data_IF_153297078001
#
_entry.id   IF_153297078001
#
_cell.length_a   1.000
_cell.length_b   1.000
_cell.length_c   1.000
_cell.angle_alpha   90.00
_cell.angle_beta   90.00
_cell.angle_gamma   90.00
#
_symmetry.space_group_name_H-M   'P 1'
#
loop_
_entity.id
_entity.type
_entity.pdbx_description
1 polymer ?
#
# COMPACT_ATOMS: atom_id res chain seq x y z
N UNK A 1 5.58 -11.51 9.46
CA UNK A 1 6.89 -11.41 8.58
C UNK A 1 7.65 -10.70 9.34
N UNK A 2 8.91 -11.70 9.58
CA UNK A 2 10.03 -10.83 10.06
C UNK A 2 11.34 -10.82 9.22
N UNK A 3 12.00 -9.52 8.95
CA UNK A 3 13.07 -9.38 7.99
C UNK A 3 14.37 -10.49 8.72
N UNK A 4 14.46 -10.94 7.79
CA UNK A 4 15.88 -11.67 7.67
C UNK A 4 17.43 -11.04 8.13
N UNK A 5 17.40 -10.16 8.44
CA UNK A 5 18.48 -9.14 8.93
C UNK A 5 19.07 -8.27 10.10
N UNK A 6 19.32 -8.80 11.25
CA UNK A 6 20.21 -8.38 12.05
C UNK A 6 19.25 -7.46 13.09
N UNK A 7 19.32 -7.00 14.36
CA UNK A 7 18.72 -5.96 15.66
C UNK A 7 17.26 -6.11 15.69
N UNK A 8 16.77 -5.92 16.80
CA UNK A 8 15.08 -5.97 17.32
C UNK A 8 14.68 -5.41 16.34
N UNK A 9 14.53 -4.96 15.91
CA UNK A 9 13.71 -4.13 14.80
C UNK A 9 13.59 -5.24 13.53
N UNK A 10 14.66 -5.51 13.21
CA UNK A 10 14.19 -6.17 12.09
C UNK A 10 13.86 -8.27 12.29
N UNK A 11 13.87 -8.24 13.66
CA UNK A 11 12.82 -9.00 14.03
C UNK A 11 11.46 -9.12 14.81
N UNK A 12 11.32 -8.00 14.96
CA UNK A 12 10.03 -7.03 14.57
C UNK A 12 8.82 -7.57 13.49
N UNK A 13 7.54 -7.65 13.76
CA UNK A 13 6.49 -7.43 13.36
C UNK A 13 6.42 -5.98 13.07
N UNK A 14 5.78 -5.61 11.65
CA UNK A 14 5.62 -4.25 11.30
C UNK A 14 4.37 -4.25 10.78
N UNK A 15 3.80 -3.04 11.31
CA UNK A 15 2.04 -2.61 10.61
C UNK A 15 2.07 -3.05 9.32
N UNK A 16 2.78 -2.22 8.72
CA UNK A 16 2.94 -1.94 7.13
C UNK A 16 3.46 -2.95 6.29
N UNK A 17 4.63 -4.04 6.82
CA UNK A 17 5.27 -4.50 6.46
C UNK A 17 4.23 -6.42 6.62
N UNK A 18 3.37 -6.32 7.02
CA UNK A 18 2.77 -7.55 7.57
C UNK A 18 0.87 -7.11 7.12
N UNK A 19 0.58 -6.10 7.17
CA UNK A 19 -0.64 -6.07 7.02
C UNK A 19 -0.90 -4.95 5.51
N UNK A 20 -0.25 -4.41 5.48
CA UNK A 20 -0.26 -3.51 3.47
C UNK A 20 0.46 -4.08 2.64
N UNK A 21 1.43 -5.34 3.14
CA UNK A 21 2.16 -5.68 1.88
C UNK A 21 2.19 -7.12 2.14
N UNK A 22 2.14 -7.98 3.11
CA UNK A 22 2.51 -9.22 2.58
C UNK A 22 0.78 -9.99 2.81
N UNK A 23 0.27 -9.62 4.11
CA UNK A 23 -1.56 -10.18 4.14
C UNK A 23 -1.98 -9.79 2.48
N UNK A 24 -1.80 -8.89 1.93
CA UNK A 24 -2.67 -9.06 0.69
C UNK A 24 -2.30 -9.94 -0.40
N UNK A 25 -0.94 -10.45 -0.58
CA UNK A 25 -0.29 -11.17 -1.45
C UNK A 25 -0.51 -12.56 -0.87
N UNK A 26 -0.48 -12.57 0.42
CA UNK A 26 -0.15 -14.38 1.02
C UNK A 26 -1.80 -14.90 0.74
N UNK A 27 -3.09 -13.65 0.59
CA UNK A 27 -4.41 -14.08 0.04
C UNK A 27 -4.64 -14.64 -1.20
N UNK A 28 -3.32 -14.25 -2.12
CA UNK A 28 -3.26 -15.08 -3.65
C UNK A 28 -2.71 -16.51 -3.63
N UNK A 29 -2.01 -17.20 -2.56
CA UNK A 29 -1.45 -18.22 -2.78
C UNK A 29 -2.71 -19.08 -2.04
N UNK A 30 -1.87 -20.52 -1.87
CA UNK A 30 -3.37 -21.43 -1.68
C UNK A 30 -2.12 -22.21 -0.62
N UNK A 31 -1.22 -21.66 -0.28
CA UNK A 31 -0.07 -22.22 1.06
C UNK A 31 -0.84 -21.91 2.11
N UNK A 32 -1.15 -23.11 3.11
CA UNK A 32 -1.62 -22.69 4.46
C UNK A 32 -0.57 -22.43 5.46
N UNK A 33 0.35 -22.56 5.35
CA UNK A 33 1.37 -21.49 6.19
C UNK A 33 1.22 -19.94 6.12
N UNK A 34 1.67 -19.39 5.03
CA UNK A 34 1.12 -18.07 4.76
C UNK A 34 -0.78 -17.57 5.02
N UNK A 35 -1.62 -18.29 4.48
CA UNK A 35 -2.80 -18.13 5.42
C UNK A 35 -2.64 -18.14 6.78
N UNK A 36 -2.15 -18.75 7.40
CA UNK A 36 -2.13 -19.14 8.81
C UNK A 36 -0.86 -17.73 9.58
N UNK A 37 -0.04 -16.93 8.81
CA UNK A 37 0.65 -16.08 9.00
C UNK A 37 -0.30 -14.95 8.92
N UNK A 38 -1.06 -14.72 7.69
CA UNK A 38 -1.52 -13.64 7.61
C UNK A 38 -2.52 -13.33 8.93
N UNK A 39 -3.41 -14.65 8.59
CA UNK A 39 -4.38 -14.47 9.76
C UNK A 39 -4.14 -14.27 11.70
N UNK A 40 -2.44 -14.81 12.00
CA UNK A 40 -2.05 -14.82 13.39
C UNK A 40 -1.30 -13.22 13.04
N UNK A 41 -0.97 -12.72 12.14
CA UNK A 41 -0.55 -11.38 12.04
C UNK A 41 -1.78 -10.52 12.27
N UNK A 42 -3.19 -10.50 11.81
CA UNK A 42 -4.14 -9.75 12.15
C UNK A 42 -4.18 -9.86 13.55
N UNK A 43 -4.55 -11.14 14.19
CA UNK A 43 -4.35 -11.51 15.26
C UNK A 43 -3.73 -10.92 16.34
N UNK A 44 -2.27 -10.47 15.98
CA UNK A 44 -1.49 -10.10 17.14
C UNK A 44 -1.91 -8.15 17.68
N UNK A 45 -2.72 -7.86 16.48
CA UNK A 45 -3.06 -6.36 16.30
C UNK A 45 -4.05 -6.43 17.69
N UNK A 46 -5.04 -7.33 17.94
CA UNK A 46 -6.30 -7.20 18.32
C UNK A 46 -6.42 -6.25 19.95
N UNK A 47 -5.24 -6.94 20.45
CA UNK A 47 -5.07 -6.34 22.50
C UNK A 47 -4.75 -5.19 22.18
N UNK A 48 -3.92 -4.24 20.59
CA UNK A 48 -4.17 -3.00 20.83
C UNK A 48 -5.14 -2.19 20.26
N UNK A 49 -6.13 -2.33 20.40
CA UNK A 49 -7.46 -2.06 19.26
C UNK A 49 -8.75 -1.48 20.74
N UNK A 50 -8.18 -1.44 21.63
CA UNK A 50 -8.90 -1.00 22.48
C UNK A 50 -9.26 0.65 22.90
N UNK A 51 -8.37 1.32 22.71
CA UNK A 51 -8.16 2.54 23.12
C UNK A 51 -8.80 3.05 22.24
N UNK A 52 -9.89 4.11 21.61
CA UNK A 52 -10.53 4.58 20.47
C UNK A 52 -9.33 5.67 20.10
N UNK A 53 -8.43 6.46 21.03
CA UNK A 53 -7.73 7.79 20.89
C UNK A 53 -5.97 7.33 21.23
N UNK A 54 -5.75 6.50 20.98
CA UNK A 54 -4.43 5.48 20.76
C UNK A 54 -4.65 5.27 19.54
N UNK A 55 -3.49 5.50 18.61
CA UNK A 55 -2.76 4.67 17.51
C UNK A 55 -2.72 3.21 17.74
N UNK A 56 -2.81 2.17 16.64
CA UNK A 56 -2.24 0.98 17.00
C UNK A 56 -0.40 0.74 16.96
N UNK A 57 0.21 -0.26 17.44
CA UNK A 57 1.79 0.08 17.18
C UNK A 57 2.69 -0.04 16.28
N UNK A 58 3.16 0.74 15.70
CA UNK A 58 3.32 0.57 14.18
C UNK A 58 4.46 -0.76 14.21
N UNK A 59 4.88 -1.15 15.39
CA UNK A 59 5.64 -2.92 15.32
C UNK A 59 5.49 -3.50 16.92
N UNK A 60 5.46 -4.90 16.60
CA UNK A 60 5.30 -5.75 17.76
C UNK A 60 6.68 -6.19 17.78
N UNK A 61 7.66 -5.77 19.00
CA UNK A 61 9.08 -6.52 19.06
C UNK A 61 9.18 -7.85 20.23
N UNK A 62 9.81 -8.61 20.60
CA UNK A 62 10.07 -9.66 22.00
C UNK A 62 9.92 -8.81 22.94
N UNK A 63 10.31 -7.72 23.26
CA UNK A 63 9.98 -7.16 24.16
C UNK A 63 8.88 -6.15 24.79
N UNK A 64 7.63 -6.06 24.00
CA UNK A 64 6.83 -5.35 23.61
C UNK A 64 6.48 -4.94 22.44
N UNK A 65 5.63 -3.55 22.67
CA UNK A 65 5.49 -2.55 21.55
C UNK A 65 6.23 -1.71 21.16
N UNK A 66 6.19 -0.69 20.11
CA UNK A 66 6.88 0.01 19.61
C UNK A 66 6.35 1.34 18.86
N UNK A 67 6.23 2.43 19.03
CA UNK A 67 5.89 3.28 18.40
C UNK A 67 7.51 4.06 17.55
N UNK A 68 8.25 3.58 17.31
CA UNK A 68 9.79 3.31 16.52
C UNK A 68 10.06 4.73 16.70
N UNK A 69 10.94 5.53 17.96
CA UNK A 69 11.82 6.81 17.99
C UNK A 69 10.29 7.63 18.28
N UNK A 70 9.47 6.92 19.18
CA UNK A 70 8.61 8.13 19.20
C UNK A 70 7.86 8.61 18.24
N UNK A 71 7.67 7.89 17.09
CA UNK A 71 7.30 8.66 15.82
C UNK A 71 5.51 9.02 16.02
N UNK A 72 4.70 7.78 16.93
CA UNK A 72 3.42 7.66 17.45
C UNK A 72 2.21 7.31 15.89
N UNK A 73 1.54 7.74 15.49
CA UNK A 73 0.45 7.58 14.58
C UNK A 73 1.08 7.70 13.00
N UNK A 74 1.37 6.43 12.51
CA UNK A 74 1.83 6.71 10.61
C UNK A 74 0.93 5.96 9.73
N UNK A 75 -0.43 6.29 10.63
CA UNK A 75 -1.50 5.79 9.43
C UNK A 75 -1.55 4.33 9.53
N UNK A 76 -1.47 3.32 10.45
CA UNK A 76 -1.15 2.06 10.30
C UNK A 76 -2.28 1.41 10.83
N UNK A 77 -3.60 1.99 11.09
CA UNK A 77 -5.00 1.81 11.04
C UNK A 77 -5.59 1.85 9.77
N UNK A 78 -5.34 2.58 8.63
CA UNK A 78 -5.09 2.67 7.36
C UNK A 78 -4.44 1.75 6.79
N UNK A 79 -3.89 1.11 7.04
CA UNK A 79 -2.70 0.02 6.16
C UNK A 79 -3.32 -1.03 6.75
N UNK A 80 -4.07 -1.11 8.16
CA UNK A 80 -4.63 -2.66 8.66
C UNK A 80 -6.06 -2.95 7.88
N UNK A 81 -6.57 -1.52 8.01
CA UNK A 81 -7.98 -1.46 7.02
C UNK A 81 -7.96 -1.99 5.87
N UNK A 82 -6.90 -1.86 5.10
CA UNK A 82 -6.76 -1.99 3.51
C UNK A 82 -6.35 -3.52 3.24
N UNK A 83 -4.78 -3.63 4.34
CA UNK A 83 -4.57 -4.90 3.58
C UNK A 83 -5.63 -5.94 4.18
N UNK A 84 -6.00 -5.85 4.94
CA UNK A 84 -7.09 -6.77 5.74
C UNK A 84 -8.49 -7.41 4.85
N UNK A 85 -8.95 -5.90 4.41
CA UNK A 85 -10.03 -5.96 3.79
C UNK A 85 -9.88 -6.69 2.46
N UNK A 86 -8.62 -6.36 1.71
CA UNK A 86 -7.91 -6.68 0.61
C UNK A 86 -7.60 -8.49 0.94
N UNK A 87 -7.10 -8.97 1.98
CA UNK A 87 -7.46 -10.19 2.51
C UNK A 87 -8.45 -11.20 2.32
N UNK A 88 -9.47 -10.55 3.32
CA UNK A 88 -10.92 -11.51 3.20
C UNK A 88 -11.61 -11.20 1.68
N UNK A 89 -11.39 -10.21 1.03
CA UNK A 89 -12.31 -10.11 -0.71
C UNK A 89 -11.70 -10.77 -1.46
N UNK A 90 -9.92 -11.33 -1.37
CA UNK A 90 -9.23 -11.98 -2.04
C UNK A 90 -9.95 -13.49 -1.99
N UNK A 91 -9.49 -13.79 -0.95
CA UNK A 91 -10.22 -14.93 -0.33
C UNK A 91 -11.38 -15.89 -0.38
N UNK A 92 -12.26 -14.67 -0.98
CA UNK A 92 -14.12 -15.05 -0.56
C UNK A 92 -14.41 -15.36 0.18
N UNK A 93 -13.55 -14.93 1.66
CA UNK A 93 -14.18 -15.30 3.29
C UNK A 93 -14.35 -13.95 3.98
N UNK A 94 -15.74 -14.40 4.48
CA UNK A 94 -16.19 -13.15 5.71
C UNK A 94 -15.18 -13.33 7.11
N UNK A 95 -15.06 -11.82 7.45
CA UNK A 95 -13.86 -12.01 8.75
C UNK A 95 -14.72 -12.71 9.91
N UNK A 96 -14.29 -13.16 10.60
CA UNK A 96 -14.61 -13.78 11.87
C UNK A 96 -14.96 -12.84 12.87
N UNK A 97 -15.87 -12.81 14.34
CA UNK A 97 -15.90 -11.54 15.12
C UNK A 97 -14.85 -11.35 15.50
N UNK A 98 -13.61 -11.37 15.71
CA UNK A 98 -12.70 -10.75 16.37
C UNK A 98 -11.95 -9.47 14.90
N UNK A 99 -12.06 -10.44 13.81
CA UNK A 99 -11.76 -9.54 12.65
C UNK A 99 -12.36 -8.30 12.09
N UNK A 100 -13.77 -8.59 12.53
CA UNK A 100 -14.60 -7.84 12.31
C UNK A 100 -14.80 -6.90 13.18
N UNK A 101 -14.57 -7.07 14.67
CA UNK A 101 -14.54 -6.05 15.34
C UNK A 101 -12.68 -5.05 15.10
N UNK A 102 -11.79 -6.02 14.78
CA UNK A 102 -10.57 -4.98 14.39
C UNK A 102 -10.48 -3.99 13.29
N UNK A 103 -11.28 -4.79 11.98
CA UNK A 103 -11.70 -3.56 10.97
C UNK A 103 -12.58 -2.67 11.17
N UNK A 104 -13.86 -2.60 11.76
CA UNK A 104 -14.61 -1.35 12.39
C UNK A 104 -13.96 -0.79 13.76
N UNK A 105 -12.99 -0.98 14.51
CA UNK A 105 -12.37 -0.10 15.03
C UNK A 105 -11.05 0.57 13.99
N UNK A 106 -10.76 0.12 13.04
CA UNK A 106 -10.10 0.72 12.50
C UNK A 106 -10.16 2.17 11.28
N UNK A 107 -11.43 1.30 11.00
CA UNK A 107 -12.51 2.51 10.47
C UNK A 107 -13.05 3.72 11.39
N UNK A 108 -13.28 3.53 12.59
CA UNK A 108 -14.11 3.99 13.31
C UNK A 108 -12.53 5.40 13.52
N UNK A 109 -11.54 4.45 14.03
CA UNK A 109 -10.39 5.26 14.09
C UNK A 109 -9.70 6.49 13.31
N UNK A 110 -10.00 5.86 11.70
CA UNK A 110 -9.78 6.55 10.65
C UNK A 110 -10.69 7.89 10.63
N UNK A 111 -12.06 7.80 10.99
CA UNK A 111 -12.87 8.76 10.81
C UNK A 111 -12.50 9.81 11.86
N UNK A 112 -12.41 9.58 13.02
CA UNK A 112 -12.11 10.50 13.78
C UNK A 112 -11.03 11.10 13.18
N UNK A 113 -9.94 10.79 12.70
CA UNK A 113 -8.69 11.15 12.35
C UNK A 113 -9.19 11.76 11.33
N UNK A 114 -10.15 12.26 10.34
CA UNK A 114 -10.72 13.23 9.41
C UNK A 114 -10.84 14.29 9.31
N UNK A 115 -10.05 15.00 9.08
CA UNK A 115 -10.11 17.13 9.41
C UNK A 115 -11.16 17.23 8.51
N UNK A 116 -11.46 18.70 9.37
CA UNK A 116 -12.31 19.52 8.28
C UNK A 116 -12.83 19.60 6.78
N UNK A 117 -10.95 19.56 6.21
CA UNK A 117 -10.58 19.85 5.02
C UNK A 117 -10.64 18.38 4.20
N UNK A 118 -10.42 17.67 4.92
CA UNK A 118 -10.77 16.16 4.54
C UNK A 118 -9.94 15.38 4.33
N UNK A 119 -8.82 15.49 4.62
CA UNK A 119 -7.53 14.95 4.93
C UNK A 119 -7.58 14.11 6.10
N UNK A 120 -6.94 13.53 6.13
CA UNK A 120 -6.37 12.17 7.26
C UNK A 120 -5.35 12.85 8.16
N UNK A 121 -5.52 13.07 9.76
CA UNK A 121 -4.27 13.52 10.27
C UNK A 121 -3.55 12.11 10.96
N UNK A 122 -2.37 12.43 11.07
CA UNK A 122 -1.09 11.44 11.35
C UNK A 122 -0.04 12.27 11.87
N UNK A 123 0.65 11.71 12.79
CA UNK A 123 1.60 11.85 13.44
C UNK A 123 2.71 12.18 12.53
N UNK A 124 3.30 10.59 11.73
CA UNK A 124 4.11 10.88 10.85
C UNK A 124 3.94 9.99 9.37
N UNK A 125 4.62 9.28 9.00
CA UNK A 125 4.22 8.40 7.76
C UNK A 125 5.64 7.00 8.16
N UNK A 126 5.55 6.31 6.96
CA UNK A 126 6.73 5.21 7.09
C UNK A 126 8.21 5.90 7.17
N UNK A 127 8.56 6.92 6.71
CA UNK A 127 9.58 7.23 6.47
C UNK A 127 9.91 7.94 8.32
N UNK A 128 9.23 7.50 9.13
CA UNK A 128 9.49 7.79 11.10
C UNK A 128 10.16 9.46 10.98
N UNK A 129 9.70 10.08 10.88
CA UNK A 129 10.04 11.30 11.27
C UNK A 129 11.54 11.29 10.35
N UNK A 130 12.23 11.08 9.12
CA UNK A 130 13.22 11.00 8.72
C UNK A 130 13.07 12.10 7.83
N UNK A 131 11.92 12.53 7.12
CA UNK A 131 11.67 13.54 6.60
C UNK A 131 10.23 14.08 6.90
N UNK A 132 9.87 16.00 6.77
CA UNK A 132 8.82 16.11 7.39
C UNK A 132 7.21 15.81 6.73
N UNK A 133 6.66 15.51 7.40
CA UNK A 133 5.41 14.62 7.31
C UNK A 133 4.27 15.72 7.22
N UNK A 134 3.68 16.80 8.08
CA UNK A 134 3.26 17.84 8.30
C UNK A 134 2.18 16.96 9.45
N UNK A 135 1.06 17.72 9.56
CA UNK A 135 0.17 17.37 10.33
C UNK A 135 -0.86 16.10 9.62
N UNK A 136 -0.96 16.16 8.49
CA UNK A 136 -1.55 15.51 7.72
C UNK A 136 -0.69 15.51 6.61
N UNK A 137 -0.71 13.80 5.95
CA UNK A 137 0.39 13.70 4.69
C UNK A 137 -0.43 12.72 3.71
N UNK A 138 -0.63 13.22 2.48
CA UNK A 138 -0.87 12.59 1.47
C UNK A 138 -0.74 11.03 1.34
N UNK A 139 -0.01 10.12 1.72
CA UNK A 139 0.22 9.16 1.82
C UNK A 139 -1.06 7.89 2.56
N UNK A 140 -0.56 8.83 3.70
CA UNK A 140 -2.17 8.34 4.75
C UNK A 140 -3.30 8.87 4.18
N UNK A 141 -3.55 9.55 4.14
CA UNK A 141 -4.62 10.04 3.01
C UNK A 141 -5.32 9.10 2.03
N UNK A 142 -4.45 8.62 0.91
CA UNK A 142 -4.53 8.07 -0.15
C UNK A 142 -4.93 6.65 0.40
N UNK A 143 -3.69 6.15 1.25
CA UNK A 143 -4.47 4.76 1.80
C UNK A 143 -5.10 5.04 2.51
N UNK A 144 -6.21 5.45 3.61
CA UNK A 144 -7.21 5.75 4.39
C UNK A 144 -8.37 5.64 2.60
N UNK A 145 -7.93 6.80 1.68
CA UNK A 145 -9.02 6.35 0.47
C UNK A 145 -9.00 4.80 -0.10
N UNK A 146 -7.85 4.13 -0.02
CA UNK A 146 -8.32 2.39 -0.75
C UNK A 146 -8.87 1.94 0.69
N UNK A 147 -8.65 2.18 1.75
CA UNK A 147 -9.13 1.12 2.88
C UNK A 147 -10.50 1.41 2.83
N UNK A 148 -11.42 2.64 2.50
CA UNK A 148 -12.42 2.60 2.82
C UNK A 148 -13.12 1.80 1.64
N UNK A 149 -12.64 2.50 0.54
CA UNK A 149 -13.26 1.32 -1.12
C UNK A 149 -13.36 -0.01 -0.59
N UNK A 150 -12.03 -0.36 -0.23
CA UNK A 150 -12.16 -1.67 -0.18
C UNK A 150 -12.82 -2.40 1.35
N UNK A 151 -13.24 -1.65 1.97
CA UNK A 151 -13.71 -2.22 3.25
C UNK A 151 -15.54 -1.75 2.97
N UNK A 152 -15.43 -1.18 2.50
CA UNK A 152 -17.17 -0.67 1.94
C UNK A 152 -17.57 -2.17 0.91
N UNK A 153 -16.58 -2.73 0.36
CA UNK A 153 -17.25 -3.78 -0.85
C UNK A 153 -17.22 -5.16 0.34
N UNK A 154 -16.28 -4.99 1.33
CA UNK A 154 -16.61 -6.04 2.06
C UNK A 154 -17.84 -6.04 3.11
N UNK A 155 -17.87 -4.65 3.31
CA UNK A 155 -19.38 -4.81 3.88
C UNK A 155 -20.32 -5.11 3.38
N UNK A 156 -20.57 -4.56 2.16
CA UNK A 156 -21.67 -4.88 1.17
C UNK A 156 -22.02 -6.56 1.04
N UNK A 157 -20.74 -7.51 0.88
CA UNK A 157 -20.50 -8.62 0.88
C UNK A 157 -21.10 -9.37 2.65
N UNK A 158 -20.55 -8.75 3.44
CA UNK A 158 -21.27 -8.85 5.21
C UNK A 158 -22.86 -8.62 4.99
N UNK A 159 -23.60 -7.77 4.01
CA UNK A 159 -24.90 -7.47 4.64
C UNK A 159 -25.24 -6.19 5.27
N UNK A 160 -23.85 -5.45 5.62
CA UNK A 160 -23.45 -4.12 6.37
C UNK A 160 -24.01 -2.84 5.77
N UNK A 161 -25.00 -2.85 4.86
CA UNK A 161 -25.19 -1.61 3.31
C UNK A 161 -25.27 -0.79 4.34
N UNK A 162 -25.75 0.03 5.17
CA UNK A 162 -25.53 1.40 5.70
C UNK A 162 -24.21 1.50 6.11
N UNK A 163 -23.39 0.60 6.70
CA UNK A 163 -21.95 0.90 6.68
C UNK A 163 -20.90 1.20 6.11
N UNK A 164 -21.31 0.14 4.60
CA UNK A 164 -20.77 0.45 3.54
C UNK A 164 -21.04 1.82 2.87
N UNK A 165 -22.31 2.34 2.53
CA UNK A 165 -22.63 3.55 2.28
C UNK A 165 -22.05 4.65 3.09
N UNK A 166 -21.56 4.89 4.33
CA UNK A 166 -21.12 5.57 4.96
C UNK A 166 -19.53 5.50 4.73
N UNK A 167 -18.98 4.07 4.33
CA UNK A 167 -17.38 4.14 4.13
C UNK A 167 -17.20 4.73 2.61
N UNK A 168 -18.40 4.64 1.63
CA UNK A 168 -18.40 5.35 0.76
C UNK A 168 -18.35 7.15 0.02
N UNK A 169 -19.40 7.51 1.65
CA UNK A 169 -18.80 8.65 1.79
C UNK A 169 -17.85 9.36 2.31
N UNK A 170 -17.25 8.60 3.07
CA UNK A 170 -15.59 9.03 3.65
C UNK A 170 -14.59 9.35 2.66
N UNK A 171 -15.15 8.42 2.02
CA UNK A 171 -13.89 8.10 0.71
C UNK A 171 -14.02 9.48 -0.33
N UNK A 172 -15.12 9.47 -0.33
CA UNK A 172 -15.45 10.62 -1.38
C UNK A 172 -14.76 11.98 -0.44
N UNK A 173 -15.10 12.09 0.87
CA UNK A 173 -14.67 13.52 1.60
C UNK A 173 -13.37 13.50 1.67
N UNK A 174 -12.50 11.78 1.69
CA UNK A 174 -11.06 11.98 1.66
C UNK A 174 -10.33 12.67 0.45
N UNK A 175 -11.07 11.76 -1.16
CA UNK A 175 -10.78 12.27 -2.15
C UNK A 175 -10.63 13.73 -2.51
N UNK A 176 -11.77 14.82 -1.96
CA UNK A 176 -11.66 16.17 -2.21
C UNK A 176 -10.96 16.85 -1.11
N UNK A 177 -10.82 15.75 -0.54
CA UNK A 177 -9.11 16.82 0.49
C UNK A 177 -8.38 16.60 0.17
N UNK A 178 -7.97 15.26 -0.62
CA UNK A 178 -6.60 15.67 -1.24
C UNK A 178 -6.40 16.22 -2.38
N UNK A 179 -7.26 16.38 -3.32
CA UNK A 179 -7.14 17.33 -3.81
C UNK A 179 -7.15 18.81 -3.67
N UNK A 180 -7.87 19.47 -2.93
CA UNK A 180 -7.62 20.91 -2.45
C UNK A 180 -6.53 21.13 -1.49
N UNK A 181 -6.14 20.00 -0.40
CA UNK A 181 -4.63 20.39 0.21
C UNK A 181 -3.86 20.12 -0.23
N UNK A 182 -3.89 18.87 -1.38
CA UNK A 182 -2.19 17.94 -1.37
C UNK A 182 -2.49 18.44 -3.27
N UNK A 183 -3.11 19.03 -3.91
CA UNK A 183 -2.98 19.64 -5.25
C UNK A 183 -2.08 20.34 -5.94
N UNK A 184 -1.19 20.28 -6.12
CA UNK A 184 -0.29 21.07 -6.61
C UNK A 184 0.09 21.70 -8.04
N UNK A 185 1.18 22.13 -8.74
CA UNK A 185 1.83 22.52 -9.53
C UNK A 185 3.05 22.43 -9.23
N UNK A 186 4.16 21.38 -9.47
CA UNK A 186 5.54 21.49 -8.78
C UNK A 186 6.19 21.01 -10.01
N UNK A 187 7.63 21.77 -10.59
CA UNK A 187 8.31 21.46 -11.48
C UNK A 187 7.83 21.60 -12.80
N UNK A 188 6.44 22.73 -12.87
CA UNK A 188 6.26 22.69 -14.07
C UNK A 188 4.65 21.49 -14.26
N UNK A 189 4.72 19.88 -13.63
CA UNK A 189 3.52 18.81 -13.23
C UNK A 189 2.18 20.03 -12.96
N UNK A 190 1.04 19.29 -13.31
CA UNK A 190 -0.15 18.89 -12.38
C UNK A 190 -0.20 18.17 -11.50
N UNK A 191 0.05 17.88 -9.68
CA UNK A 191 0.41 16.83 -9.76
C UNK A 191 0.18 17.12 -8.04
N UNK A 192 0.72 16.25 -7.41
CA UNK A 192 0.79 16.51 -5.62
C UNK A 192 2.11 16.92 -5.29
N UNK A 193 1.78 17.93 -4.11
CA UNK A 193 2.60 17.77 -2.85
C UNK A 193 2.25 16.84 -1.93
N UNK A 194 3.44 16.52 -1.36
CA UNK A 194 3.33 15.40 -0.27
C UNK A 194 2.36 15.75 1.34
N UNK A 195 2.88 17.13 1.60
CA UNK A 195 2.42 17.82 3.30
C UNK A 195 1.48 19.09 2.57
N UNK A 196 0.85 20.23 3.03
CA UNK A 196 1.04 21.02 3.16
C UNK A 196 2.38 22.52 3.17
N UNK A 197 2.20 23.31 2.12
CA UNK A 197 3.59 23.86 2.66
C UNK A 197 4.86 23.44 1.75
N UNK A 198 4.90 22.08 1.50
CA UNK A 198 6.01 21.58 1.13
C UNK A 198 5.70 21.69 -0.50
N UNK A 199 6.95 22.03 -1.13
CA UNK A 199 6.93 22.38 -2.90
C UNK A 199 8.17 21.27 -3.46
N UNK A 200 8.52 20.23 -2.81
CA UNK A 200 9.36 19.40 -3.56
C UNK A 200 8.62 18.11 -3.77
N UNK A 201 9.42 17.37 -4.94
CA UNK A 201 8.56 15.93 -5.37
C UNK A 201 9.26 15.13 -4.37
N UNK A 202 7.93 14.31 -3.71
CA UNK A 202 8.33 12.98 -2.72
C UNK A 202 8.17 11.86 -3.73
N UNK A 203 8.41 10.47 -3.62
CA UNK A 203 8.38 9.76 -4.07
C UNK A 203 6.42 9.20 -3.66
N UNK A 204 5.95 9.09 -2.22
CA UNK A 204 5.45 8.96 -2.17
C UNK A 204 3.80 9.34 -2.80
N UNK A 205 3.57 10.55 -3.76
CA UNK A 205 3.08 11.01 -4.66
C UNK A 205 2.64 10.00 -5.36
N UNK A 206 3.03 9.02 -5.70
CA UNK A 206 2.61 7.68 -6.38
C UNK A 206 1.20 6.93 -6.07
N UNK A 207 0.96 7.38 -4.65
CA UNK A 207 0.13 6.37 -4.07
C UNK A 207 -1.51 7.28 -4.54
N UNK A 208 -1.44 8.15 -4.26
CA UNK A 208 -3.42 8.37 -5.09
C UNK A 208 -3.29 8.43 -5.85
N UNK A 209 -2.85 7.90 -7.28
CA UNK A 209 -2.94 7.36 -8.58
C UNK A 209 -2.94 5.49 -8.44
N UNK A 210 -2.62 4.84 -7.22
CA UNK A 210 -2.15 3.57 -7.17
C UNK A 210 -3.22 3.30 -6.34
N UNK A 211 -3.51 4.01 -5.83
CA UNK A 211 -5.09 3.96 -4.96
C UNK A 211 -6.43 4.25 -5.98
N UNK A 212 -6.20 4.61 -6.99
CA UNK A 212 -7.34 4.70 -8.07
C UNK A 212 -7.94 6.26 -8.26
N UNK A 213 -7.00 6.91 -7.53
CA UNK A 213 -7.08 8.82 -8.08
C UNK A 213 -7.00 8.94 -8.99
N UNK A 214 -7.73 9.70 -9.71
CA UNK A 214 -6.93 9.50 -11.29
C UNK A 214 -6.74 11.23 -11.32
N UNK A 215 -7.13 11.65 -10.96
CA UNK A 215 -7.10 13.58 -11.06
C UNK A 215 -5.14 13.36 -10.86
N UNK A 216 -4.69 14.15 -11.28
CA UNK A 216 -3.51 14.80 -11.40
C UNK A 216 -2.49 13.60 -11.72
N UNK A 217 -3.01 11.96 -11.85
CA UNK A 217 -2.44 11.28 -11.62
C UNK A 217 -1.00 10.70 -12.99
N UNK A 218 -1.10 11.65 -14.27
CA UNK A 218 -0.11 11.87 -14.95
C UNK A 218 0.66 12.60 -14.94
N UNK A 219 0.41 14.10 -14.17
CA UNK A 219 1.67 14.82 -13.63
C UNK A 219 2.36 14.59 -12.49
N UNK A 220 1.88 13.85 -11.67
CA UNK A 220 2.59 12.74 -10.33
C UNK A 220 3.30 12.15 -10.90
N UNK A 221 3.10 11.01 -11.98
CA UNK A 221 3.91 10.34 -12.29
C UNK A 221 5.46 10.31 -13.22
N UNK A 222 4.38 12.02 -13.81
CA UNK A 222 6.04 12.30 -15.06
C UNK A 222 6.65 12.95 -14.04
N UNK A 223 6.17 13.68 -12.87
CA UNK A 223 7.39 14.49 -11.78
C UNK A 223 8.04 13.13 -11.34
N UNK A 224 7.78 12.23 -11.07
CA UNK A 224 8.52 11.04 -10.25
C UNK A 224 9.43 10.48 -11.23
N UNK A 225 8.89 10.01 -12.82
CA UNK A 225 9.71 9.37 -13.34
C UNK A 225 10.87 10.14 -14.02
N UNK A 226 10.64 11.81 -14.20
CA UNK A 226 12.00 12.63 -14.01
C UNK A 226 12.65 12.36 -13.42
N UNK A 227 12.58 13.31 -12.16
CA UNK A 227 12.73 14.12 -11.23
C UNK A 227 13.72 12.50 -9.41
N UNK A 228 13.08 11.43 -9.71
CA UNK A 228 13.58 10.44 -8.55
C UNK A 228 13.96 9.55 -9.44
N UNK A 229 13.27 8.75 -10.40
CA UNK A 229 13.85 7.56 -10.96
C UNK A 229 15.51 7.53 -10.81
N UNK A 230 16.03 6.60 -10.56
CA UNK A 230 17.57 6.59 -10.21
C UNK A 230 17.34 4.84 -10.26
N UNK A 231 18.74 4.79 -11.17
CA UNK A 231 19.18 2.89 -11.26
C UNK A 231 18.03 2.22 -10.42
N UNK A 232 16.82 1.44 -11.05
CA UNK A 232 16.00 0.74 -11.27
C UNK A 232 14.95 0.99 -10.03
N UNK A 233 14.84 2.13 -9.32
CA UNK A 233 14.47 2.46 -8.28
C UNK A 233 13.89 4.14 -8.30
N UNK A 234 13.12 4.29 -6.45
CA UNK A 234 13.20 5.82 -6.73
C UNK A 234 13.83 6.55 -5.32
N UNK A 235 14.09 7.91 -5.78
CA UNK A 235 15.03 8.23 -4.81
C UNK A 235 13.84 8.82 -3.96
N UNK A 236 13.66 8.78 -2.44
CA UNK A 236 12.80 9.24 -1.80
C UNK A 236 12.17 11.14 -1.79
N UNK A 237 13.23 11.77 -2.33
CA UNK A 237 12.60 12.82 -2.72
C UNK A 237 13.67 13.66 -3.13
N UNK A 238 13.51 14.86 -4.66
CA UNK A 238 14.38 15.19 -5.08
C UNK A 238 15.68 15.76 -4.92
N UNK A 239 15.46 16.25 -3.74
CA UNK A 239 16.70 16.68 -2.53
C UNK A 239 17.53 15.57 -2.10
N UNK A 240 17.35 14.60 -1.99
CA UNK A 240 18.30 13.46 -1.52
C UNK A 240 19.03 12.27 -2.21
N UNK A 241 19.65 11.49 -1.98
CA UNK A 241 20.17 10.65 -2.69
C UNK A 241 19.89 9.14 -2.06
N UNK A 242 19.52 9.00 -1.08
CA UNK A 242 18.60 7.87 -0.74
C UNK A 242 17.44 7.04 -1.39
N UNK A 243 17.13 6.11 -2.06
CA UNK A 243 16.27 4.67 -2.92
C UNK A 243 15.45 4.20 -2.18
N UNK A 244 14.53 4.04 -1.56
CA UNK A 244 13.59 3.22 -1.19
C UNK A 244 12.74 2.60 -2.40
N UNK A 245 13.49 0.52 -2.29
CA UNK A 245 12.62 0.51 -3.18
C UNK A 245 10.95 -0.40 -3.28
N UNK A 246 10.50 0.00 -2.04
CA UNK A 246 9.21 -0.07 -1.39
C UNK A 246 8.40 1.27 -2.78
N UNK A 247 8.69 2.32 -2.56
CA UNK A 247 8.33 3.52 -3.48
C UNK A 247 8.20 3.13 -4.67
N UNK A 248 9.85 2.44 -5.48
CA UNK A 248 9.25 2.09 -6.66
C UNK A 248 8.62 1.01 -7.26
N UNK A 249 8.19 0.10 -6.08
CA UNK A 249 7.04 -0.75 -6.38
C UNK A 249 5.46 0.19 -6.94
N UNK A 250 5.07 0.21 -5.79
CA UNK A 250 3.92 1.42 -5.95
C UNK A 250 3.93 2.35 -7.00
N UNK A 251 4.62 2.83 -7.41
CA UNK A 251 5.13 3.46 -8.76
C UNK A 251 5.26 2.86 -9.83
N UNK A 252 5.92 1.68 -10.12
CA UNK A 252 5.32 0.94 -10.83
C UNK A 252 3.75 0.39 -11.42
N UNK A 253 3.16 0.08 -10.06
CA UNK A 253 2.04 -0.56 -10.23
C UNK A 253 0.70 0.54 -10.38
N UNK A 254 1.17 2.06 -10.05
CA UNK A 254 0.27 3.22 -10.41
C UNK A 254 0.88 3.66 -11.80
N UNK A 255 1.99 2.94 -12.65
CA UNK A 255 1.75 3.15 -13.86
C UNK A 255 1.17 2.32 -14.74
N UNK A 256 0.80 0.73 -14.01
CA UNK A 256 0.10 0.36 -14.61
C UNK A 256 -1.38 0.63 -14.36
N UNK A 257 -2.08 0.94 -13.39
CA UNK A 257 -2.95 1.22 -13.28
C UNK A 257 -3.91 2.71 -14.20
N UNK A 258 -2.76 3.70 -14.54
CA UNK A 258 -2.38 4.46 -15.15
C UNK A 258 -2.65 4.92 -16.50
N UNK A 259 -2.59 3.27 -17.01
CA UNK A 259 -2.69 2.59 -18.38
C UNK A 259 -1.47 3.04 -19.19
N UNK A 260 0.05 3.46 -18.51
CA UNK A 260 0.87 3.44 -18.80
C UNK A 260 2.16 2.40 -19.22
N UNK A 261 1.21 1.14 -19.26
CA UNK A 261 2.13 -0.38 -18.88
C UNK A 261 3.14 -0.40 -20.09
N UNK A 262 3.58 0.40 -21.42
CA UNK A 262 4.96 0.41 -21.64
C UNK A 262 6.01 0.66 -21.01
N UNK A 263 5.97 1.82 -20.32
CA UNK A 263 6.64 2.07 -18.74
C UNK A 263 6.64 1.74 -17.79
N UNK A 264 5.18 1.15 -17.16
CA UNK A 264 5.59 0.19 -16.17
C UNK A 264 6.76 -1.03 -16.44
N UNK A 265 6.01 -1.87 -17.47
CA UNK A 265 6.94 -2.60 -18.16
C UNK A 265 8.71 -2.66 -18.45
N UNK A 266 8.55 -1.44 -18.59
CA UNK A 266 10.29 -1.09 -19.22
C UNK A 266 11.08 -1.00 -17.61
N UNK A 267 10.42 -0.11 -16.42
CA UNK A 267 10.72 0.16 -14.98
C UNK A 267 10.48 -1.37 -14.46
N UNK A 268 9.24 -2.03 -14.24
CA UNK A 268 9.89 -3.28 -14.05
C UNK A 268 11.22 -4.17 -13.94
N UNK A 269 11.22 -4.31 -15.24
CA UNK A 269 12.19 -5.01 -15.93
C UNK A 269 13.73 -3.82 -15.45
N UNK A 270 13.85 -3.42 -15.33
CA UNK A 270 14.66 -2.46 -15.13
C UNK A 270 15.24 -2.99 -13.55
N UNK A 271 14.30 -2.64 -12.05
CA UNK A 271 13.72 -3.09 -11.10
C UNK A 271 14.24 -4.47 -10.83
N UNK A 272 14.00 -5.51 -11.69
CA UNK A 272 14.30 -6.80 -11.44
C UNK A 272 15.73 -7.20 -11.87
N UNK A 273 16.70 -6.46 -12.97
CA UNK A 273 17.45 -6.50 -13.04
C UNK A 273 18.81 -5.80 -12.28
N UNK A 274 18.08 -5.09 -12.03
CA UNK A 274 19.28 -3.86 -11.23
C UNK A 274 18.96 -3.96 -9.55
N UNK A 275 18.25 -4.65 -9.29
CA UNK A 275 17.33 -4.61 -7.79
C UNK A 275 17.25 -5.94 -6.68
N UNK A 276 16.96 -6.74 -7.86
CA UNK A 276 16.50 -8.77 -7.95
C UNK A 276 17.66 -9.37 -8.00
N UNK A 277 18.37 -9.00 -9.40
CA UNK A 277 18.90 -10.13 -9.64
C UNK A 277 20.42 -9.57 -9.16
N UNK A 278 21.51 -10.50 -9.40
CA UNK A 278 22.76 -11.02 -8.89
C UNK A 278 23.37 -10.95 -7.35
N UNK A 279 24.04 -10.00 -6.89
CA UNK A 279 24.40 -10.10 -5.28
C UNK A 279 23.25 -9.96 -4.53
N UNK A 280 21.94 -9.30 -4.62
CA UNK A 280 21.03 -9.08 -4.62
C UNK A 280 20.12 -10.17 -4.43
N UNK A 281 19.90 -10.91 -5.10
CA UNK A 281 18.92 -12.39 -5.43
C UNK A 281 19.23 -13.30 -3.94
N UNK A 282 17.70 -13.46 -3.44
CA UNK A 282 16.72 -13.42 -4.29
C UNK A 282 15.70 -12.09 -3.44
N UNK A 283 16.07 -11.38 -3.14
CA UNK A 283 15.27 -10.44 -2.09
C UNK A 283 15.57 -8.86 -2.81
N UNK A 284 14.61 -8.41 -2.63
CA UNK A 284 14.41 -6.60 -3.09
C UNK A 284 14.95 -6.01 -1.22
N UNK A 285 16.27 -5.41 -0.98
CA UNK A 285 16.19 -4.84 -0.49
C UNK A 285 15.83 -3.32 -0.27
N UNK A 286 15.51 -3.10 1.26
CA UNK A 286 14.64 -1.92 1.53
C UNK A 286 14.74 -0.41 1.26
N UNK A 287 16.17 -0.43 1.21
CA UNK A 287 16.54 1.21 0.94
C UNK A 287 18.63 0.90 0.10
N UNK A 288 19.01 1.65 -0.43
CA UNK A 288 19.98 2.04 -0.79
C UNK A 288 20.81 4.30 -0.76
N UNK A 289 21.89 3.94 -0.95
CA UNK A 289 22.75 2.89 -0.13
C UNK A 289 22.64 2.30 1.29
N UNK A 290 23.30 1.32 1.49
CA UNK A 290 23.04 0.74 2.71
C UNK A 290 23.95 -0.11 3.26
N UNK A 291 24.48 0.27 4.38
CA UNK A 291 25.75 -0.85 5.03
C UNK A 291 25.10 -2.02 5.02
N UNK A 292 25.04 -3.12 4.76
CA UNK A 292 24.96 -4.42 5.04
C UNK A 292 22.94 -4.72 4.16
N UNK A 293 23.05 -5.29 3.35
CA UNK A 293 21.72 -5.72 2.31
C UNK A 293 20.94 -6.27 2.98
N UNK A 294 20.23 -5.47 3.27
CA UNK A 294 18.84 -6.06 4.71
C UNK A 294 18.14 -6.43 3.66
N UNK A 295 17.40 -7.36 3.80
CA UNK A 295 16.23 -8.11 2.83
C UNK A 295 14.95 -8.18 3.39
N UNK A 296 13.89 -7.74 2.51
CA UNK A 296 12.79 -6.86 3.45
C UNK A 296 11.81 -8.25 3.07
N UNK A 297 10.92 -8.87 3.75
CA UNK A 297 9.91 -9.66 3.15
C UNK A 297 8.47 -8.88 2.68
N UNK A 298 8.47 -7.43 2.93
CA UNK A 298 7.05 -6.88 2.83
C UNK A 298 7.67 -6.40 1.31
N UNK A 299 8.66 -6.08 1.12
CA UNK A 299 9.04 -5.43 -0.64
C UNK A 299 8.99 -6.40 -1.43
N UNK A 300 9.43 -7.63 -1.22
CA UNK A 300 9.48 -8.52 -1.70
C UNK A 300 7.89 -8.75 -2.33
N UNK A 301 6.38 -9.13 -1.50
CA UNK A 301 5.52 -8.67 -1.44
C UNK A 301 4.60 -7.94 -2.57
N UNK A 302 5.47 -6.59 -2.41
CA UNK A 302 4.78 -5.65 -3.29
C UNK A 302 5.47 -6.25 -4.79
N UNK A 303 6.20 -6.58 -4.82
CA UNK A 303 6.98 -6.48 -6.12
C UNK A 303 6.04 -7.84 -6.79
N UNK A 304 5.29 -8.90 -5.76
CA UNK A 304 4.66 -9.78 -6.60
C UNK A 304 3.17 -9.43 -6.73
N UNK A 305 2.89 -8.34 -5.98
CA UNK A 305 1.80 -7.53 -6.20
C UNK A 305 1.61 -6.53 -7.34
N UNK A 306 2.44 -6.22 -8.06
CA UNK A 306 2.91 -5.33 -9.37
C UNK A 306 2.10 -6.21 -10.32
N UNK A 307 2.03 -7.48 -10.54
CA UNK A 307 1.26 -8.11 -11.10
C UNK A 307 -0.37 -8.29 -11.34
N UNK A 308 -0.44 -8.33 -9.77
CA UNK A 308 -2.01 -8.53 -9.32
C UNK A 308 -2.43 -6.89 -9.06
N UNK A 309 -1.77 -6.43 -8.64
CA UNK A 309 -2.62 -4.60 -8.52
C UNK A 309 -2.30 -3.92 -9.42
N UNK A 310 -0.97 -4.25 -10.21
CA UNK A 310 -0.94 -3.36 -11.75
C UNK A 310 -1.44 -3.72 -12.61
N UNK A 311 -0.41 -4.94 -13.14
CA UNK A 311 -1.44 -5.42 -14.61
C UNK A 311 -2.42 -5.99 -14.50
N UNK A 312 -2.40 -6.78 -14.03
CA UNK A 312 -4.01 -7.48 -13.78
C UNK A 312 -5.15 -6.46 -13.38
N UNK A 313 -4.80 -5.28 -12.65
CA UNK A 313 -5.42 -4.47 -11.49
C UNK A 313 -6.65 -5.36 -11.44
N UNK A 314 -6.71 -6.14 -10.34
CA UNK A 314 -7.43 -6.84 -9.30
C UNK A 314 -8.44 -5.99 -8.85
N UNK A 315 -9.71 -5.57 -8.80
CA UNK A 315 -10.73 -5.05 -8.17
C UNK A 315 -11.77 -5.97 -7.93
N UNK A 316 -12.70 -5.64 -6.47
CA UNK A 316 -13.41 -6.34 -5.85
C UNK A 316 -14.52 -5.53 -6.49
N UNK A 317 -16.30 -6.42 -6.01
CA UNK A 317 -17.22 -6.27 -5.59
C UNK A 317 -18.07 -6.84 -4.84
N UNK A 318 -19.42 -6.68 -5.14
CA UNK A 318 -20.16 -7.30 -3.73
C UNK A 318 -20.43 -8.82 -4.63
N UNK A 319 -20.47 -9.14 -5.86
CA UNK A 319 -20.71 -10.38 -6.62
C UNK A 319 -19.27 -11.35 -6.70
N UNK A 320 -18.06 -10.77 -6.71
CA UNK A 320 -16.78 -10.94 -6.70
C UNK A 320 -15.44 -10.14 -7.19
N UNK A 321 -14.78 -10.16 -8.26
CA UNK A 321 -13.88 -9.80 -8.91
C UNK A 321 -13.71 -9.06 -10.18
N UNK A 322 -12.60 -8.49 -10.17
CA UNK A 322 -13.13 -7.71 -11.87
C UNK A 322 -11.38 -7.39 -12.19
N UNK A 323 -10.65 -7.94 -13.98
CA UNK A 323 -9.60 -7.80 -13.98
C UNK A 323 -9.85 -6.29 -14.93
N UNK A 324 -9.10 -5.66 -14.71
CA UNK A 324 -9.10 -4.52 -15.96
C UNK A 324 -7.20 -4.48 -16.43
N UNK A 325 -7.05 -5.90 -17.00
CA UNK A 325 -5.50 -5.69 -17.44
C UNK A 325 -4.60 -4.49 -18.43
N UNK A 326 -3.74 -4.37 -17.82
CA UNK A 326 -2.69 -3.44 -18.73
C UNK A 326 -1.97 -4.25 -19.65
N UNK A 327 -1.87 -4.69 -20.40
CA UNK A 327 -0.56 -5.02 -21.26
C UNK A 327 0.40 -4.45 -22.10
N UNK A 328 1.34 -4.30 -21.83
CA UNK A 328 2.46 -3.75 -22.70
C UNK A 328 2.56 -4.32 -23.93
N UNK A 329 3.03 -3.18 -25.14
CA UNK A 329 2.94 -3.66 -25.92
C UNK A 329 3.85 -5.04 -26.19
N UNK A 330 5.13 -5.46 -25.78
CA UNK A 330 5.92 -6.47 -25.68
C UNK A 330 5.41 -7.52 -24.92
N UNK A 331 3.80 -7.44 -24.76
CA UNK A 331 3.21 -8.76 -24.29
C UNK A 331 1.81 -8.85 -25.16
N UNK A 332 1.48 -10.42 -25.52
CA UNK A 332 0.48 -10.33 -26.36
C UNK A 332 -0.85 -11.16 -25.45
N UNK A 333 -0.35 -11.66 -24.65
CA UNK A 333 -1.02 -12.59 -24.26
C UNK A 333 -0.18 -13.00 -22.52
N UNK A 334 -0.84 -12.98 -21.88
CA UNK A 334 -0.32 -13.65 -19.79
C UNK A 334 -1.21 -14.31 -19.74
N UNK A 335 -0.86 -15.81 -19.10
CA UNK A 335 -1.47 -16.85 -18.56
C UNK A 335 -1.18 -16.70 -16.86
N UNK A 336 -2.26 -16.67 -16.58
CA UNK A 336 -2.21 -16.84 -15.21
C UNK A 336 -2.58 -18.53 -14.74
N UNK A 337 -1.92 -19.21 -13.83
CA UNK A 337 -2.05 -21.12 -13.27
C UNK A 337 -2.30 -20.59 -11.55
N UNK A 338 -3.34 -21.27 -11.41
CA UNK A 338 -3.45 -21.98 -9.99
C UNK A 338 -3.53 -20.23 -9.19
N UNK A 339 -3.71 -19.14 -8.87
CA UNK A 339 -4.03 -18.43 -8.15
C UNK A 339 -5.13 -18.34 -7.67
N UNK A 340 -5.02 -17.85 -6.43
CA UNK A 340 -6.21 -18.33 -5.39
C UNK A 340 -6.82 -16.71 -5.46
N UNK A 341 -8.42 -16.96 -5.92
CA UNK A 341 -9.29 -15.67 -5.60
C UNK A 341 -10.55 -15.80 -5.60
N UNK A 342 -11.26 -15.51 -4.50
CA UNK A 342 -12.52 -15.32 -4.32
C UNK A 342 -13.00 -16.79 -4.50
N UNK A 343 -12.47 -17.45 -3.09
CA UNK A 343 -13.10 -18.92 -2.92
C UNK A 343 -12.60 -19.79 -3.50
N UNK A 344 -11.89 -19.59 -4.30
CA UNK A 344 -11.21 -20.83 -5.43
C UNK A 344 -10.39 -20.63 -6.18
N UNK A 345 -9.38 -21.57 -6.44
CA UNK A 345 -8.32 -21.27 -7.56
C UNK A 345 -8.72 -21.13 -8.91
N UNK A 346 -8.13 -20.05 -9.38
CA UNK A 346 -8.56 -19.62 -10.91
C UNK A 346 -7.02 -19.86 -11.79
N UNK A 347 -7.46 -20.14 -13.01
CA UNK A 347 -6.37 -19.97 -14.29
C UNK A 347 -7.32 -19.44 -15.29
N UNK A 348 -6.05 -18.54 -15.76
CA UNK A 348 -6.99 -17.46 -17.22
C UNK A 348 -5.95 -16.93 -17.77
N UNK A 349 -6.41 -16.53 -19.11
CA UNK A 349 -5.78 -15.97 -19.95
C UNK A 349 -5.98 -14.35 -20.22
N UNK A 350 -5.23 -13.32 -20.64
CA UNK A 350 -5.60 -12.58 -20.81
C UNK A 350 -5.06 -11.93 -22.05
N UNK A 351 -5.51 -12.09 -22.90
CA UNK A 351 -5.29 -11.33 -24.55
C UNK A 351 -4.95 -9.93 -24.72
N UNK A 352 -4.24 -9.68 -25.44
CA UNK A 352 -4.31 -8.08 -25.75
C UNK A 352 -5.43 -7.15 -26.87
#
# INVERSE_FOLDING_TARGET
VHSPGGGQYYAAVWCNDECEYATPWFAFTDDAAEQDAAKTAMHWWAPYMNDRDLPIPSSLISEGTDYWNGAGDRGDASMFLYGSSRYFLTRGELPAEEAKAQLAWCADYIERRIASDGTVLSDTDELENRLSSGDANLSTSAISYGAFGVYGVLLSRMGEKVEAEKCAALQRKIADGIEKTFGARLTGEDCYRYHAGLDEVRAWICLPPYMGIKSRADGALNAIGRLLWENGSLKTTENENVVWDRSALYYIAALFRAGRADEAWARLKETAATRLLGERAPYVVEAYPENGMRHLSGESALFCRIITDGLLDVGFTEEGFTLSPHLPAALSRVEVKDIFLCGGRRSFTVDK
#
